data_IF_009736158483
#
_entry.id   IF_009736158483
#
_cell.length_a   1.000
_cell.length_b   1.000
_cell.length_c   1.000
_cell.angle_alpha   90.00
_cell.angle_beta   90.00
_cell.angle_gamma   90.00
#
_symmetry.space_group_name_H-M   'P 1'
#
loop_
_entity.id
_entity.type
_entity.pdbx_description
1 polymer ?
#
# COMPACT_ATOMS: atom_id res chain seq x y z
N UNK A 1 -53.01 -47.39 -15.88
CA UNK A 1 -52.90 -45.75 -16.36
C UNK A 1 -53.07 -44.48 -15.46
N UNK A 2 -52.34 -45.12 -14.41
CA UNK A 2 -52.58 -43.33 -13.70
C UNK A 2 -51.54 -43.42 -12.93
N UNK A 3 -50.30 -42.80 -13.37
CA UNK A 3 -49.15 -41.99 -12.59
C UNK A 3 -49.73 -41.14 -11.25
N UNK A 4 -49.53 -41.44 -10.29
CA UNK A 4 -49.41 -40.89 -8.73
C UNK A 4 -48.45 -40.04 -8.92
N UNK A 5 -48.15 -38.41 -9.37
CA UNK A 5 -47.75 -37.47 -9.22
C UNK A 5 -47.59 -37.33 -7.30
N UNK A 6 -47.13 -38.26 -6.79
CA UNK A 6 -46.69 -37.85 -4.88
C UNK A 6 -45.77 -36.73 -5.14
N UNK A 7 -46.00 -35.63 -5.46
CA UNK A 7 -45.49 -34.24 -4.77
C UNK A 7 -45.38 -34.44 -3.41
N UNK A 8 -44.23 -35.05 -3.21
CA UNK A 8 -43.64 -34.82 -1.81
C UNK A 8 -43.27 -33.29 -1.79
N UNK A 9 -44.31 -32.78 -0.65
CA UNK A 9 -44.33 -31.15 -0.41
C UNK A 9 -43.05 -31.11 0.15
N UNK A 10 -42.26 -30.73 0.02
CA UNK A 10 -40.80 -30.29 0.77
C UNK A 10 -40.71 -29.17 1.24
N UNK A 11 -40.70 -28.78 2.30
CA UNK A 11 -40.47 -27.13 3.05
C UNK A 11 -39.51 -26.34 2.31
N UNK A 12 -40.21 -24.83 2.08
CA UNK A 12 -39.45 -23.71 1.56
C UNK A 12 -38.38 -23.94 2.18
N UNK A 13 -37.23 -23.42 1.52
CA UNK A 13 -35.73 -23.66 2.48
C UNK A 13 -35.55 -22.60 3.14
N UNK A 14 -36.46 -21.45 3.12
CA UNK A 14 -36.70 -20.25 4.90
C UNK A 14 -37.11 -20.64 5.67
N UNK A 15 -37.21 -22.27 5.92
CA UNK A 15 -37.86 -23.21 7.00
C UNK A 15 -36.69 -23.76 7.53
N UNK A 16 -36.40 -24.49 8.98
CA UNK A 16 -35.09 -24.66 9.39
C UNK A 16 -35.46 -26.21 9.45
N UNK A 17 -36.84 -26.57 9.49
CA UNK A 17 -37.27 -27.96 9.94
C UNK A 17 -38.71 -28.62 9.37
N UNK A 18 -39.61 -28.34 9.83
CA UNK A 18 -40.84 -28.64 9.61
C UNK A 18 -41.85 -27.76 9.22
N UNK A 19 -42.68 -27.74 8.47
CA UNK A 19 -43.57 -26.89 7.52
C UNK A 19 -45.34 -27.35 7.50
N UNK A 20 -46.06 -26.37 7.31
CA UNK A 20 -47.66 -26.97 7.38
C UNK A 20 -48.34 -26.30 6.02
N UNK A 21 -48.99 -26.89 5.24
CA UNK A 21 -49.49 -26.48 4.07
C UNK A 21 -51.02 -26.27 4.70
N UNK A 22 -51.31 -24.98 4.80
CA UNK A 22 -52.96 -24.78 5.06
C UNK A 22 -53.33 -23.79 3.83
N UNK A 23 -54.42 -24.18 3.41
CA UNK A 23 -55.24 -23.14 2.41
C UNK A 23 -54.19 -22.80 1.58
N UNK A 24 -53.76 -23.00 1.20
CA UNK A 24 -52.52 -22.67 -0.19
C UNK A 24 -51.82 -21.54 0.54
N UNK A 25 -51.18 -21.84 1.89
CA UNK A 25 -49.76 -20.63 2.10
C UNK A 25 -49.36 -22.12 3.36
N UNK A 26 -48.14 -21.70 3.35
CA UNK A 26 -47.09 -22.17 4.10
C UNK A 26 -46.34 -21.70 5.50
N UNK A 27 -47.04 -22.22 6.77
CA UNK A 27 -46.83 -22.05 8.11
C UNK A 27 -45.47 -23.23 8.31
N UNK A 28 -43.78 -22.64 8.74
CA UNK A 28 -42.68 -22.76 8.70
C UNK A 28 -42.79 -23.15 10.50
N UNK A 29 -42.95 -24.07 11.34
CA UNK A 29 -42.72 -24.26 12.63
C UNK A 29 -41.36 -23.29 13.22
N UNK A 30 -40.48 -23.59 12.73
CA UNK A 30 -39.03 -22.82 12.71
C UNK A 30 -38.32 -21.80 11.46
N UNK A 31 -38.22 -20.63 11.61
CA UNK A 31 -37.66 -20.04 10.83
C UNK A 31 -35.94 -20.62 10.41
N UNK A 32 -35.35 -20.32 9.36
CA UNK A 32 -33.85 -20.50 9.29
C UNK A 32 -33.33 -18.78 9.61
N UNK A 33 -31.80 -19.10 10.45
CA UNK A 33 -31.62 -17.56 10.26
C UNK A 33 -31.37 -17.06 8.85
N UNK A 34 -31.54 -15.69 9.21
CA UNK A 34 -31.73 -14.65 8.49
C UNK A 34 -33.84 -14.42 8.22
N UNK A 35 -34.03 -15.23 8.71
CA UNK A 35 -35.94 -14.93 8.63
C UNK A 35 -36.85 -15.39 10.00
N UNK A 36 -38.01 -14.51 9.95
CA UNK A 36 -38.90 -14.21 11.44
C UNK A 36 -40.20 -14.10 10.59
N UNK A 37 -40.81 -14.81 11.70
CA UNK A 37 -42.63 -14.81 11.47
C UNK A 37 -42.87 -15.84 11.01
N UNK A 38 -44.22 -16.22 11.26
CA UNK A 38 -44.74 -17.72 10.62
C UNK A 38 -44.56 -17.76 9.62
N UNK A 39 -44.69 -17.13 8.38
CA UNK A 39 -44.10 -17.61 6.86
C UNK A 39 -42.69 -17.33 6.75
N UNK A 40 -41.79 -16.69 7.78
CA UNK A 40 -40.04 -16.93 7.78
C UNK A 40 -40.16 -15.65 6.99
N UNK A 41 -40.67 -14.83 6.85
CA UNK A 41 -39.81 -13.31 5.82
C UNK A 41 -38.67 -13.37 6.05
N UNK A 42 -37.66 -12.45 5.33
CA UNK A 42 -36.34 -12.41 5.31
C UNK A 42 -35.70 -11.16 6.06
N UNK A 43 -35.28 -11.30 6.79
CA UNK A 43 -34.33 -10.16 7.94
C UNK A 43 -33.72 -9.24 6.72
N UNK A 44 -33.48 -7.88 6.83
CA UNK A 44 -33.47 -6.55 6.35
C UNK A 44 -31.48 -7.38 6.08
N UNK A 45 -30.96 -6.88 5.19
CA UNK A 45 -29.42 -7.14 5.29
C UNK A 45 -28.48 -6.62 5.78
N UNK A 46 -28.82 -6.16 6.40
CA UNK A 46 -27.89 -5.45 7.73
C UNK A 46 -27.79 -6.05 8.92
N UNK A 47 -29.41 -7.20 8.70
CA UNK A 47 -29.47 -7.90 9.98
C UNK A 47 -28.85 -9.89 9.82
N UNK A 48 -27.88 -9.93 10.92
CA UNK A 48 -28.10 -11.38 10.78
C UNK A 48 -29.22 -11.76 10.97
N UNK A 49 -29.95 -11.45 12.65
CA UNK A 49 -30.55 -12.09 13.36
C UNK A 49 -31.69 -11.41 13.19
N UNK A 50 -33.24 -11.16 13.18
CA UNK A 50 -34.25 -10.37 13.41
C UNK A 50 -35.90 -11.05 14.18
N UNK A 51 -36.32 -10.13 14.32
CA UNK A 51 -37.51 -10.50 15.38
C UNK A 51 -38.60 -9.61 14.75
N UNK A 52 -40.32 -9.71 15.16
CA UNK A 52 -41.41 -9.07 15.16
C UNK A 52 -41.71 -7.95 13.24
N UNK A 53 -40.66 -7.40 12.60
CA UNK A 53 -40.29 -7.28 11.66
C UNK A 53 -39.00 -7.56 11.06
N UNK A 54 -38.58 -7.00 9.30
CA UNK A 54 -37.13 -7.18 9.09
C UNK A 54 -36.40 -6.60 9.36
N UNK A 55 -36.62 -5.43 9.94
CA UNK A 55 -35.13 -4.47 10.48
C UNK A 55 -34.73 -4.34 11.61
N UNK A 56 -36.12 -4.84 12.59
CA UNK A 56 -35.64 -4.89 14.39
C UNK A 56 -34.77 -6.23 14.67
N UNK A 57 -33.25 -5.79 14.58
CA UNK A 57 -32.08 -7.04 14.66
C UNK A 57 -32.04 -7.25 15.69
N UNK A 58 -31.20 -8.57 16.25
CA UNK A 58 -31.17 -9.32 17.37
C UNK A 58 -29.47 -9.37 17.56
N UNK A 59 -29.50 -9.46 16.11
CA UNK A 59 -27.61 -9.34 15.52
C UNK A 59 -27.77 -8.95 14.54
N UNK A 60 -26.40 -8.67 14.41
CA UNK A 60 -25.90 -7.82 12.72
C UNK A 60 -25.11 -8.86 12.11
N UNK A 61 -24.70 -8.25 10.64
CA UNK A 61 -24.23 -8.69 9.64
C UNK A 61 -22.64 -8.28 10.08
N UNK A 62 -21.42 -9.21 9.70
CA UNK A 62 -20.21 -8.30 9.51
C UNK A 62 -19.73 -7.07 8.60
N UNK A 63 -19.57 -6.50 9.50
CA UNK A 63 -19.38 -4.70 9.11
C UNK A 63 -20.28 -3.69 10.09
N UNK A 64 -21.61 -4.39 10.75
CA UNK A 64 -22.03 -3.75 11.58
C UNK A 64 -21.76 -4.32 12.79
N UNK A 65 -22.89 -3.61 13.62
CA UNK A 65 -23.26 -3.45 15.09
C UNK A 65 -24.45 -2.80 15.66
N UNK A 66 -24.97 -3.78 16.50
CA UNK A 66 -26.32 -3.47 17.25
C UNK A 66 -26.26 -2.18 18.05
N UNK A 67 -27.21 -1.60 17.59
CA UNK A 67 -27.62 -0.15 18.45
C UNK A 67 -29.20 0.16 18.30
N UNK A 68 -29.60 -0.54 19.64
CA UNK A 68 -30.89 -0.76 20.28
C UNK A 68 -31.77 -2.09 19.42
N UNK A 69 -32.53 -1.41 18.50
CA UNK A 69 -32.75 -3.05 17.61
C UNK A 69 -32.86 -2.40 16.31
N UNK A 70 -31.41 -1.98 16.15
CA UNK A 70 -31.01 -1.94 14.61
C UNK A 70 -29.71 -2.13 14.18
N UNK A 71 -29.18 -2.28 13.27
CA UNK A 71 -27.67 -2.55 13.01
C UNK A 71 -27.64 -1.25 11.95
N UNK A 72 -26.33 -0.88 12.77
CA UNK A 72 -25.52 0.90 12.29
C UNK A 72 -24.36 -0.48 11.83
N UNK A 73 -23.55 0.63 10.75
CA UNK A 73 -22.92 0.43 10.15
C UNK A 73 -20.96 0.87 10.86
N UNK A 74 -20.45 -0.02 11.13
CA UNK A 74 -18.87 0.60 11.79
C UNK A 74 -18.28 1.09 11.20
N UNK A 75 -17.48 1.99 12.26
CA UNK A 75 -16.08 3.03 11.31
C UNK A 75 -15.86 3.02 10.18
N UNK A 76 -15.51 4.18 9.23
CA UNK A 76 -14.88 3.72 8.25
C UNK A 76 -13.56 2.87 8.24
N UNK A 77 -13.22 2.48 7.33
CA UNK A 77 -12.18 1.88 7.56
C UNK A 77 -12.07 0.45 8.48
N UNK A 78 -13.11 0.67 9.03
CA UNK A 78 -13.14 -1.03 10.23
C UNK A 78 -14.07 -1.63 9.37
N UNK A 79 -13.14 -3.33 9.51
CA UNK A 79 -14.09 -4.40 8.67
C UNK A 79 -15.00 -5.19 10.16
N UNK A 80 -14.51 -5.52 11.16
CA UNK A 80 -15.21 -5.78 12.45
C UNK A 80 -15.21 -4.75 13.52
N UNK A 81 -16.20 -4.52 13.88
CA UNK A 81 -16.64 -3.86 15.31
C UNK A 81 -17.46 -4.25 16.47
N UNK A 82 -17.44 -3.94 17.70
CA UNK A 82 -17.90 -4.50 18.83
C UNK A 82 -19.18 -4.52 18.92
N UNK A 83 -19.85 -5.18 19.03
CA UNK A 83 -21.57 -6.23 18.60
C UNK A 83 -22.62 -4.98 19.43
N UNK A 84 -22.01 -3.89 20.36
CA UNK A 84 -23.38 -3.11 20.58
C UNK A 84 -22.56 -1.67 21.02
N UNK A 85 -21.09 -1.88 20.85
CA UNK A 85 -20.35 -0.10 21.01
C UNK A 85 -20.41 0.67 19.87
N UNK A 86 -19.85 -0.57 18.77
CA UNK A 86 -19.49 -0.14 17.20
C UNK A 86 -17.95 0.25 17.26
N UNK A 87 -17.19 0.17 18.27
CA UNK A 87 -15.65 -0.23 18.76
C UNK A 87 -14.84 -0.92 17.44
N UNK A 88 -14.25 0.01 16.96
CA UNK A 88 -13.73 -1.19 15.95
C UNK A 88 -12.37 -2.46 16.28
N UNK A 89 -12.55 -3.22 15.69
CA UNK A 89 -11.65 -4.65 16.35
C UNK A 89 -10.68 -4.82 15.31
N UNK A 90 -11.11 -4.36 14.02
CA UNK A 90 -10.16 -4.71 12.89
C UNK A 90 -10.20 -3.64 12.02
N UNK A 91 -9.21 -2.96 10.87
CA UNK A 91 -9.24 -2.15 10.71
C UNK A 91 -8.98 -2.79 8.76
N UNK A 92 -9.01 -2.40 7.97
CA UNK A 92 -8.51 -2.63 6.58
C UNK A 92 -7.39 -1.88 6.17
N UNK A 93 -6.74 -2.81 5.28
CA UNK A 93 -5.49 -2.67 4.62
C UNK A 93 -4.28 -2.24 5.51
N UNK A 94 -3.94 -0.76 5.75
CA UNK A 94 -2.91 -0.38 6.07
C UNK A 94 -3.46 0.75 7.85
N UNK A 95 -4.48 0.39 7.78
CA UNK A 95 -5.15 1.16 8.94
C UNK A 95 -5.14 0.25 10.45
N UNK A 96 -4.73 0.78 11.48
CA UNK A 96 -4.71 0.10 12.64
C UNK A 96 -5.29 0.53 13.74
N UNK A 97 -5.97 -0.55 14.58
CA UNK A 97 -7.07 0.02 15.35
C UNK A 97 -6.29 0.74 16.59
N UNK A 98 -6.89 2.38 16.62
CA UNK A 98 -6.36 3.33 17.08
C UNK A 98 -6.98 2.90 18.75
N UNK A 99 -6.63 2.46 19.80
CA UNK A 99 -6.98 2.04 21.49
C UNK A 99 -7.61 3.04 21.91
N UNK A 100 -7.69 4.46 21.90
CA UNK A 100 -8.19 5.72 22.47
C UNK A 100 -9.20 6.11 22.16
N UNK A 101 -9.02 6.48 20.41
CA UNK A 101 -10.20 6.40 19.55
C UNK A 101 -11.12 5.78 19.20
N UNK A 102 -10.51 4.03 19.63
CA UNK A 102 -11.55 2.99 19.27
C UNK A 102 -12.12 2.66 18.02
N UNK A 103 -11.11 3.54 17.17
CA UNK A 103 -11.55 3.67 15.76
C UNK A 103 -10.16 3.32 14.91
N UNK A 104 -10.44 3.26 13.05
CA UNK A 104 -9.43 3.00 12.53
C UNK A 104 -8.54 4.13 12.23
N UNK A 105 -6.85 4.19 12.39
CA UNK A 105 -6.38 5.42 12.22
C UNK A 105 -5.35 4.92 11.30
N UNK A 106 -5.03 5.51 10.11
CA UNK A 106 -3.84 5.19 9.17
C UNK A 106 -2.53 5.35 9.89
N UNK A 107 -1.73 4.18 9.63
CA UNK A 107 -0.44 3.48 9.64
C UNK A 107 0.64 5.00 8.93
N UNK A 108 0.66 6.37 9.17
CA UNK A 108 1.47 6.92 8.83
C UNK A 108 2.94 6.51 8.92
N UNK A 109 3.83 5.85 8.11
CA UNK A 109 4.93 5.45 8.21
C UNK A 109 5.93 6.94 8.01
N UNK A 110 7.28 6.75 8.35
CA UNK A 110 8.22 7.96 8.37
C UNK A 110 8.41 7.64 6.85
N UNK A 111 9.20 8.87 6.46
CA UNK A 111 10.26 8.54 5.54
C UNK A 111 10.47 7.65 5.34
N UNK A 112 11.38 6.61 4.32
CA UNK A 112 12.10 5.52 4.37
C UNK A 112 11.46 4.58 5.32
N UNK A 113 10.56 4.45 5.35
CA UNK A 113 9.78 2.73 5.86
C UNK A 113 8.50 2.76 4.90
N UNK A 114 7.95 1.63 5.25
CA UNK A 114 6.76 1.03 4.62
C UNK A 114 5.98 0.25 5.63
N UNK A 115 4.87 -0.17 6.23
CA UNK A 115 3.51 -0.77 6.65
C UNK A 115 3.74 -2.08 6.03
N UNK A 116 4.26 -2.89 7.19
CA UNK A 116 4.22 -4.41 6.57
C UNK A 116 2.96 -5.17 7.46
N UNK A 117 2.20 -5.51 6.55
CA UNK A 117 0.64 -6.12 6.86
C UNK A 117 0.67 -7.18 7.61
N UNK A 118 2.04 -7.93 8.10
CA UNK A 118 2.06 -9.04 8.67
C UNK A 118 2.18 -8.70 9.68
N UNK A 119 3.33 -8.10 10.07
CA UNK A 119 3.90 -6.86 11.12
C UNK A 119 3.22 -6.15 12.56
N UNK A 120 2.09 -5.82 11.52
CA UNK A 120 1.04 -4.75 11.72
C UNK A 120 1.90 -3.26 12.45
N UNK A 121 3.22 -3.03 11.54
CA UNK A 121 4.16 -1.78 12.26
C UNK A 121 5.17 -1.69 10.72
N UNK A 122 5.55 -0.22 11.06
CA UNK A 122 6.34 0.55 10.06
C UNK A 122 7.98 -0.16 10.20
N UNK A 123 8.25 -0.89 8.82
CA UNK A 123 9.28 -1.50 8.78
C UNK A 123 10.45 -0.37 7.70
N UNK A 124 11.62 -0.18 7.81
CA UNK A 124 12.29 -0.07 7.26
C UNK A 124 12.71 -0.29 6.06
N UNK A 125 12.91 0.70 4.97
CA UNK A 125 13.35 0.15 3.42
C UNK A 125 14.41 -0.16 3.55
N UNK A 126 14.91 -1.05 2.18
CA UNK A 126 16.56 -1.36 2.03
C UNK A 126 17.09 0.19 2.19
N UNK A 127 18.66 0.17 2.40
CA UNK A 127 19.45 1.28 2.33
C UNK A 127 19.93 1.94 1.29
N UNK A 128 19.26 1.68 -0.16
CA UNK A 128 19.77 2.23 -1.39
C UNK A 128 18.23 2.56 -1.92
N UNK A 129 17.17 2.26 -1.14
CA UNK A 129 15.87 3.18 -1.19
C UNK A 129 15.99 4.52 -0.70
N UNK A 130 15.63 5.50 -0.85
CA UNK A 130 14.96 6.67 -0.35
C UNK A 130 13.73 6.56 0.01
N UNK A 131 12.53 5.66 -0.71
CA UNK A 131 11.13 4.97 -0.31
C UNK A 131 10.86 4.00 -0.86
N UNK A 132 9.75 3.06 -0.24
CA UNK A 132 9.23 1.79 -0.87
C UNK A 132 8.30 1.72 -0.43
N UNK A 133 7.51 0.41 -1.09
CA UNK A 133 6.06 0.09 -1.01
C UNK A 133 6.31 -1.24 -0.67
N UNK A 134 5.62 -2.05 0.49
CA UNK A 134 4.89 -3.36 0.39
C UNK A 134 5.93 -4.11 1.26
N UNK A 135 7.36 -3.78 0.17
CA UNK A 135 8.25 -4.77 0.54
C UNK A 135 9.46 -3.60 0.70
N UNK A 136 10.83 -4.05 1.91
CA UNK A 136 11.69 -3.45 2.02
C UNK A 136 12.55 -2.87 0.45
N UNK A 137 13.00 -4.03 0.00
CA UNK A 137 13.24 -3.61 -1.10
C UNK A 137 12.43 -3.10 -2.64
N UNK A 138 11.50 -2.70 -2.67
CA UNK A 138 10.49 -2.29 -3.57
C UNK A 138 10.56 -1.02 -3.40
N UNK A 139 11.70 -0.79 -3.80
CA UNK A 139 11.91 1.10 -3.92
C UNK A 139 11.00 1.85 -4.94
N UNK A 140 10.71 2.76 -4.82
CA UNK A 140 10.27 4.26 -5.44
C UNK A 140 11.06 4.99 -5.68
N UNK A 141 12.06 5.23 -4.81
CA UNK A 141 12.91 6.12 -5.43
C UNK A 141 14.42 5.77 -4.67
N UNK A 142 15.56 6.29 -5.04
CA UNK A 142 17.09 5.67 -5.31
C UNK A 142 17.78 6.73 -4.30
N UNK A 143 18.40 6.50 -3.29
CA UNK A 143 19.44 7.29 -2.81
C UNK A 143 20.32 7.76 -3.64
N UNK A 144 21.50 8.82 -3.49
CA UNK A 144 22.16 9.25 -4.08
C UNK A 144 23.09 8.12 -4.72
N UNK A 145 23.64 7.98 -5.95
CA UNK A 145 24.52 7.07 -6.74
C UNK A 145 23.84 5.84 -6.70
N UNK A 146 22.75 5.96 -7.06
CA UNK A 146 21.82 4.45 -7.21
C UNK A 146 20.99 5.36 -8.63
N UNK A 147 20.38 4.39 -9.44
CA UNK A 147 19.11 4.65 -10.75
C UNK A 147 18.10 3.44 -10.29
N UNK A 148 16.87 3.78 -9.97
CA UNK A 148 15.60 2.69 -9.68
C UNK A 148 15.39 1.99 -11.75
N UNK A 149 15.90 0.64 -11.09
CA UNK A 149 15.54 -0.28 -12.26
C UNK A 149 14.44 -1.46 -11.85
N UNK A 150 13.36 -1.14 -12.52
CA UNK A 150 12.19 -2.42 -11.98
C UNK A 150 12.23 -2.22 -10.63
N UNK A 151 11.75 -1.09 -9.81
CA UNK A 151 11.54 -1.09 -8.50
C UNK A 151 12.84 -1.64 -6.95
N UNK A 152 14.00 -1.64 -8.14
CA UNK A 152 15.32 -1.89 -7.49
C UNK A 152 15.85 -1.19 -7.71
N UNK A 153 16.49 -0.63 -6.67
CA UNK A 153 17.80 0.58 -6.83
C UNK A 153 19.33 -0.24 -6.65
N UNK A 154 19.74 0.47 -7.73
CA UNK A 154 21.11 -0.32 -8.54
C UNK A 154 22.03 0.97 -8.87
N UNK A 155 23.57 0.49 -8.26
CA UNK A 155 24.72 1.15 -8.77
C UNK A 155 24.57 1.73 -9.71
N UNK A 156 24.88 3.49 -9.70
CA UNK A 156 25.62 3.97 -11.04
C UNK A 156 26.93 3.46 -11.96
N UNK A 157 27.01 3.46 -12.73
CA UNK A 157 28.25 3.09 -13.41
C UNK A 157 29.37 3.79 -13.28
N UNK A 158 30.60 3.40 -12.41
CA UNK A 158 31.92 4.31 -12.97
C UNK A 158 31.98 4.85 -14.02
N UNK A 159 32.21 6.36 -13.71
CA UNK A 159 32.57 7.04 -12.77
C UNK A 159 31.39 8.44 -13.20
N UNK A 160 30.42 7.80 -12.86
CA UNK A 160 28.80 8.90 -12.62
C UNK A 160 28.72 8.83 -10.77
N UNK A 161 28.56 9.86 -10.54
CA UNK A 161 27.40 10.17 -9.15
C UNK A 161 26.27 10.31 -9.38
N UNK A 162 25.63 10.57 -10.51
CA UNK A 162 24.15 10.28 -10.57
C UNK A 162 23.70 9.90 -11.62
N UNK A 163 22.60 8.75 -12.12
CA UNK A 163 22.04 8.54 -13.27
C UNK A 163 20.88 8.39 -12.84
N UNK A 164 20.46 7.85 -14.38
CA UNK A 164 18.52 7.76 -14.40
C UNK A 164 18.81 6.45 -15.09
N UNK A 165 19.59 5.48 -15.50
CA UNK A 165 19.72 4.38 -16.20
C UNK A 165 21.17 4.30 -16.18
N UNK A 166 21.74 2.91 -16.46
CA UNK A 166 22.95 2.08 -16.61
C UNK A 166 23.67 2.87 -17.62
N UNK A 167 23.15 3.69 -18.91
CA UNK A 167 23.89 4.63 -20.00
C UNK A 167 23.71 6.02 -19.76
N UNK A 168 22.63 6.16 -19.14
CA UNK A 168 22.61 7.49 -18.94
C UNK A 168 23.26 8.64 -17.68
N UNK A 169 24.24 8.85 -17.17
CA UNK A 169 24.95 9.84 -16.34
C UNK A 169 24.36 10.82 -16.84
N UNK A 170 24.16 11.32 -15.55
CA UNK A 170 23.95 13.15 -15.36
C UNK A 170 24.84 13.63 -14.12
N UNK A 171 25.52 13.08 -13.48
CA UNK A 171 26.69 14.02 -12.86
C UNK A 171 28.40 12.82 -13.22
N UNK A 172 29.35 13.57 -12.93
CA UNK A 172 30.58 12.82 -12.88
C UNK A 172 31.60 12.78 -11.68
N UNK A 173 32.12 11.69 -11.18
CA UNK A 173 32.88 12.12 -10.29
C UNK A 173 34.17 13.67 -10.64
N UNK A 174 34.72 13.69 -9.94
CA UNK A 174 35.87 15.08 -9.90
C UNK A 174 36.72 14.24 -10.46
N UNK A 175 37.52 15.20 -11.95
CA UNK A 175 38.09 14.55 -12.88
C UNK A 175 37.76 14.43 -14.21
N UNK A 176 36.15 14.07 -14.03
CA UNK A 176 35.40 13.76 -15.14
C UNK A 176 34.63 15.02 -15.78
N UNK A 177 33.88 15.33 -16.72
CA UNK A 177 33.00 16.15 -17.33
C UNK A 177 31.48 15.58 -18.02
N UNK A 178 30.70 15.92 -17.77
CA UNK A 178 29.45 14.93 -18.47
C UNK A 178 29.74 15.53 -19.95
N UNK A 179 29.76 14.74 -20.66
CA UNK A 179 29.52 15.16 -22.49
C UNK A 179 27.82 13.79 -22.90
N UNK A 180 27.30 14.38 -23.01
CA UNK A 180 25.74 14.19 -23.38
C UNK A 180 25.45 13.35 -21.92
N UNK A 181 24.95 11.93 -21.54
CA UNK A 181 25.11 11.04 -20.77
C UNK A 181 25.98 10.24 -20.71
N UNK A 182 27.42 10.80 -20.70
CA UNK A 182 28.66 10.06 -20.40
C UNK A 182 29.98 10.79 -19.72
N UNK A 183 30.29 10.16 -18.68
CA UNK A 183 31.64 11.08 -18.13
C UNK A 183 32.63 10.81 -19.04
N UNK A 184 33.43 12.02 -19.13
CA UNK A 184 34.25 12.12 -20.59
C UNK A 184 35.50 12.58 -19.41
N UNK A 185 36.97 11.58 -19.24
CA UNK A 185 38.36 12.38 -18.33
C UNK A 185 38.61 13.57 -18.69
N UNK A 186 39.24 14.40 -17.91
CA UNK A 186 39.64 15.37 -17.96
C UNK A 186 40.75 15.17 -18.86
N UNK A 187 41.05 16.25 -19.98
CA UNK A 187 42.58 16.33 -20.52
C UNK A 187 43.54 16.49 -19.61
N UNK A 188 44.68 15.73 -18.72
CA UNK A 188 46.14 16.42 -17.62
C UNK A 188 46.64 16.89 -18.53
N UNK A 189 47.10 17.89 -17.82
CA UNK A 189 47.46 18.14 -16.18
C UNK A 189 46.08 18.67 -15.58
N UNK A 190 44.98 18.93 -16.34
CA UNK A 190 43.97 19.19 -16.19
C UNK A 190 42.48 18.20 -14.74
N UNK A 191 42.34 19.09 -13.69
CA UNK A 191 41.62 18.10 -12.40
C UNK A 191 40.40 18.45 -11.91
N UNK A 192 39.30 19.28 -12.80
CA UNK A 192 38.82 19.71 -12.95
C UNK A 192 38.38 20.42 -14.23
N UNK A 193 37.33 20.17 -15.16
CA UNK A 193 37.01 20.52 -16.51
C UNK A 193 35.73 21.02 -16.69
N UNK A 194 35.07 21.97 -17.86
CA UNK A 194 33.89 21.77 -18.03
C UNK A 194 33.52 21.22 -19.51
N UNK A 195 34.32 20.71 -20.20
CA UNK A 195 34.50 20.11 -21.64
C UNK A 195 36.17 19.62 -21.78
N UNK A 196 36.40 19.15 -22.54
CA UNK A 196 37.68 18.43 -23.48
C UNK A 196 38.23 19.50 -23.22
N UNK A 197 37.96 21.15 -23.54
CA UNK A 197 39.17 22.60 -23.83
C UNK A 197 38.68 23.11 -22.72
N UNK A 198 37.78 23.22 -21.97
CA UNK A 198 37.92 23.92 -21.24
C UNK A 198 38.07 23.47 -19.32
N UNK A 199 39.49 23.81 -19.04
CA UNK A 199 39.98 23.32 -17.39
C UNK A 199 39.34 24.42 -16.49
N UNK A 200 39.08 24.08 -15.48
CA UNK A 200 38.63 25.13 -14.33
C UNK A 200 39.50 25.15 -13.02
N UNK A 201 40.38 23.50 -13.30
CA UNK A 201 41.63 23.56 -12.26
C UNK A 201 42.53 23.04 -12.35
N UNK A 202 43.73 23.00 -12.35
CA UNK A 202 45.06 22.13 -12.72
C UNK A 202 45.62 21.59 -11.86
N UNK A 203 46.20 20.65 -11.88
CA UNK A 203 46.84 19.76 -11.03
C UNK A 203 48.28 20.75 -10.45
N UNK A 204 48.43 20.01 -8.91
CA UNK A 204 49.52 20.41 -8.76
C UNK A 204 50.91 20.95 -9.47
N UNK A 205 51.84 21.68 -9.60
CA UNK A 205 52.69 22.50 -10.00
C UNK A 205 51.91 22.77 -11.76
N UNK A 206 50.56 23.32 -11.86
CA UNK A 206 50.77 23.85 -12.94
C UNK A 206 49.24 25.55 -12.43
N UNK A 207 49.26 26.36 -13.26
CA UNK A 207 48.68 27.31 -12.64
C UNK A 207 47.13 27.62 -13.87
N UNK A 208 46.43 27.94 -14.27
CA UNK A 208 45.53 28.20 -14.85
C UNK A 208 45.62 29.11 -15.62
N UNK A 209 45.90 29.33 -16.97
CA UNK A 209 46.09 30.70 -17.83
C UNK A 209 44.94 29.96 -18.66
N UNK A 210 43.57 31.59 -18.86
CA UNK A 210 42.31 31.40 -19.34
C UNK A 210 41.75 29.90 -19.02
N UNK A 211 41.56 28.92 -20.05
CA UNK A 211 40.90 27.41 -19.85
C UNK A 211 42.12 26.33 -20.03
N UNK A 212 43.47 27.21 -20.02
CA UNK A 212 44.26 25.80 -19.69
C UNK A 212 45.06 25.95 -19.02
N UNK A 213 45.83 24.98 -18.71
CA UNK A 213 46.67 24.50 -17.54
C UNK A 213 48.14 24.52 -18.48
N UNK A 214 48.91 25.88 -17.52
CA UNK A 214 50.09 26.26 -18.02
C UNK A 214 51.33 25.39 -16.84
N UNK A 215 52.37 24.70 -17.08
CA UNK A 215 53.40 24.68 -16.11
C UNK A 215 53.60 25.54 -15.15
N UNK A 216 54.31 25.44 -13.87
CA UNK A 216 54.84 26.83 -13.20
C UNK A 216 56.22 26.27 -13.46
N UNK A 217 56.88 27.59 -13.63
CA UNK A 217 58.46 27.89 -13.87
C UNK A 217 58.92 27.80 -12.34
N UNK A 218 60.55 28.29 -12.18
CA UNK A 218 60.60 28.80 -10.85
C UNK A 218 60.02 29.35 -10.18
N UNK A 219 59.51 30.52 -11.12
CA UNK A 219 59.31 31.85 -9.99
C UNK A 219 57.47 31.90 -9.43
N UNK A 220 56.95 30.84 -10.05
CA UNK A 220 55.42 30.80 -9.59
C UNK A 220 55.42 30.53 -8.15
N UNK A 221 55.16 31.50 -7.52
CA UNK A 221 54.66 31.87 -5.74
C UNK A 221 53.56 31.05 -5.93
N UNK A 222 52.91 30.05 -4.38
CA UNK A 222 51.70 29.49 -4.33
C UNK A 222 50.67 30.19 -3.39
#
# INVERSE_FOLDING_TARGET
QFLLLIFFLVCPQQCQSTCQFLNGSVKCDSCASGYFGDACDQCSMTCKTCIDTSIKCTSCNIGYYLNGETCTECATHCVTCADTTGYCLSCEGQYLVDEFNKSCSNCTCETGQYYDSGQKECMACNSACTSCVGLSNNCQSCVSNFYLDNSTCTDCPDPCITCSAINTCQSCIVGYYLEDTTCKLCQSPCVACSNAESCSQCADGNYLDGSTCTQCNSSCTK
#
